data_IF_724855557456
#
_entry.id   IF_724855557456
#
_cell.length_a   1.000
_cell.length_b   1.000
_cell.length_c   1.000
_cell.angle_alpha   90.00
_cell.angle_beta   90.00
_cell.angle_gamma   90.00
#
_symmetry.space_group_name_H-M   'P 1'
#
loop_
_entity.id
_entity.type
_entity.pdbx_description
1 polymer ?
#
# COMPACT_ATOMS: atom_id res chain seq x y z
N UNK A 1 54.38 9.58 25.65
CA UNK A 1 54.41 10.11 23.86
C UNK A 1 54.03 8.51 23.11
N UNK A 2 53.84 7.20 23.35
CA UNK A 2 53.57 6.11 22.81
C UNK A 2 52.01 6.38 22.88
N UNK A 3 51.35 6.59 24.07
CA UNK A 3 49.46 7.11 24.13
C UNK A 3 49.00 7.37 22.83
N UNK A 4 49.44 8.38 21.91
CA UNK A 4 49.20 9.21 21.20
C UNK A 4 48.95 8.84 20.20
N UNK A 5 50.23 7.98 19.63
CA UNK A 5 50.05 7.11 18.32
C UNK A 5 48.95 5.91 18.49
N UNK A 6 48.97 4.93 19.64
CA UNK A 6 48.27 3.83 19.61
C UNK A 6 46.41 4.80 19.57
N UNK A 7 46.33 6.01 20.16
CA UNK A 7 45.00 6.54 20.04
C UNK A 7 45.03 6.99 18.47
N UNK A 8 45.49 7.30 17.86
CA UNK A 8 45.61 7.67 16.40
C UNK A 8 44.84 6.61 15.20
N UNK A 9 45.64 5.68 15.86
CA UNK A 9 45.90 3.99 15.12
C UNK A 9 44.31 3.56 15.02
N UNK A 10 43.88 3.81 16.41
CA UNK A 10 42.40 3.25 17.20
C UNK A 10 41.09 4.08 16.63
N UNK A 11 41.51 5.40 15.76
CA UNK A 11 40.44 6.20 15.86
C UNK A 11 40.56 6.45 14.00
N UNK A 12 41.74 5.32 13.24
CA UNK A 12 41.56 5.31 11.72
C UNK A 12 41.06 3.74 11.48
N UNK A 13 41.57 3.08 12.52
CA UNK A 13 40.85 1.71 12.72
C UNK A 13 39.04 1.59 12.47
N UNK A 14 38.56 2.67 13.30
CA UNK A 14 36.89 2.93 13.36
C UNK A 14 36.30 3.17 11.90
N UNK A 15 37.34 4.25 11.30
CA UNK A 15 36.93 4.90 9.91
C UNK A 15 36.65 3.80 8.80
N UNK A 16 37.24 2.42 9.05
CA UNK A 16 36.76 1.90 8.03
C UNK A 16 36.11 0.72 8.14
N UNK A 17 35.55 0.28 8.90
CA UNK A 17 34.29 -0.75 9.33
C UNK A 17 33.02 -0.18 8.83
N UNK A 18 32.56 0.86 7.75
CA UNK A 18 31.43 1.05 7.20
C UNK A 18 31.10 1.25 6.05
N UNK A 19 32.05 1.28 4.98
CA UNK A 19 32.02 1.38 3.93
C UNK A 19 31.67 0.26 2.60
N UNK A 20 31.57 -1.29 3.18
CA UNK A 20 31.24 -2.27 2.15
C UNK A 20 29.78 -2.17 2.18
N UNK A 21 28.99 -1.05 1.17
CA UNK A 21 27.74 -1.28 0.90
C UNK A 21 27.15 -1.59 -0.50
N UNK A 22 28.11 -2.29 -1.11
CA UNK A 22 27.70 -3.25 -2.25
C UNK A 22 26.96 -4.52 -1.77
N UNK A 23 25.69 -3.82 -1.90
CA UNK A 23 24.57 -4.95 -1.83
C UNK A 23 24.69 -6.18 -2.80
N UNK A 24 25.14 -6.83 -2.31
CA UNK A 24 24.97 -8.70 -3.17
C UNK A 24 23.85 -8.40 -3.41
N UNK A 25 23.23 -8.01 -4.70
CA UNK A 25 22.31 -8.49 -5.05
C UNK A 25 21.79 -9.79 -4.96
N UNK A 26 21.45 -10.88 -4.72
CA UNK A 26 21.52 -12.23 -4.93
C UNK A 26 19.75 -12.08 -5.82
N UNK A 27 19.74 -12.12 -6.41
CA UNK A 27 18.81 -12.30 -7.70
C UNK A 27 19.14 -11.12 -8.98
N UNK A 28 20.04 -11.51 -9.14
CA UNK A 28 20.16 -10.45 -11.01
C UNK A 28 18.38 -10.33 -11.41
N UNK A 29 17.93 -9.27 -11.35
CA UNK A 29 17.08 -8.61 -11.96
C UNK A 29 18.08 -8.23 -13.57
N UNK A 30 18.26 -8.91 -13.73
CA UNK A 30 18.82 -8.43 -15.32
C UNK A 30 17.86 -7.62 -16.20
N UNK A 31 18.47 -7.21 -16.87
CA UNK A 31 17.75 -6.21 -17.79
C UNK A 31 16.33 -7.11 -18.80
N UNK A 32 16.60 -8.34 -18.68
CA UNK A 32 15.89 -8.97 -19.41
C UNK A 32 14.70 -9.63 -18.62
N UNK A 33 14.32 -8.88 -17.63
CA UNK A 33 13.08 -9.15 -17.15
C UNK A 33 11.76 -7.92 -17.84
N UNK A 34 11.78 -8.37 -19.75
CA UNK A 34 11.23 -7.83 -19.99
C UNK A 34 9.76 -8.76 -19.21
N UNK A 35 9.20 -7.53 -18.76
CA UNK A 35 7.72 -7.84 -18.09
C UNK A 35 6.85 -7.99 -19.26
N UNK A 36 7.17 -8.99 -20.47
CA UNK A 36 5.87 -9.21 -21.62
C UNK A 36 4.52 -9.09 -20.91
N UNK A 37 3.80 -8.22 -21.33
CA UNK A 37 1.87 -8.02 -20.67
C UNK A 37 2.19 -6.59 -20.02
N UNK A 38 3.33 -5.87 -19.48
CA UNK A 38 2.49 -4.62 -19.40
C UNK A 38 2.88 -3.91 -20.31
N UNK A 39 1.95 -3.47 -20.78
CA UNK A 39 1.58 -2.91 -22.34
C UNK A 39 1.28 -1.45 -21.62
N UNK A 40 2.62 -0.59 -21.54
CA UNK A 40 2.14 0.95 -21.25
C UNK A 40 1.88 1.66 -22.10
N UNK A 41 0.32 1.33 -22.72
CA UNK A 41 -0.42 2.14 -23.59
C UNK A 41 -0.97 1.79 -25.41
N UNK A 42 -1.40 0.51 -25.31
CA UNK A 42 -1.96 -0.46 -26.55
C UNK A 42 -3.38 -0.55 -26.43
N UNK A 43 -4.14 0.13 -27.67
CA UNK A 43 -5.51 -0.31 -27.51
C UNK A 43 -5.88 -1.24 -27.42
N UNK A 44 -5.59 -2.22 -26.61
CA UNK A 44 -5.94 -3.65 -26.95
C UNK A 44 -6.48 -4.40 -25.76
N UNK A 45 -7.97 -4.65 -25.73
CA UNK A 45 -9.36 -4.85 -24.61
C UNK A 45 -8.60 -5.18 -23.42
N UNK A 46 -7.52 -6.54 -23.58
CA UNK A 46 -6.89 -6.94 -22.53
C UNK A 46 -6.24 -6.44 -21.52
N UNK A 47 -5.12 -5.62 -22.41
CA UNK A 47 -4.31 -4.72 -21.72
C UNK A 47 -4.54 -3.77 -20.86
N UNK A 48 -5.50 -3.14 -21.43
CA UNK A 48 -6.50 -1.63 -20.27
C UNK A 48 -7.06 -2.09 -19.36
N UNK A 49 -7.65 -3.09 -19.05
CA UNK A 49 -8.32 -4.04 -18.48
C UNK A 49 -7.45 -4.10 -16.43
N UNK A 50 -6.14 -4.96 -17.38
CA UNK A 50 -5.04 -5.42 -16.48
C UNK A 50 -4.55 -4.07 -15.63
N UNK A 51 -4.37 -2.87 -16.43
CA UNK A 51 -4.10 -1.65 -16.17
C UNK A 51 -4.78 -1.30 -15.04
N UNK A 52 -6.04 -1.33 -15.34
CA UNK A 52 -6.77 -0.46 -14.22
C UNK A 52 -6.86 -1.53 -13.23
N UNK A 53 -6.51 -2.85 -13.08
CA UNK A 53 -6.42 -3.43 -12.27
C UNK A 53 -5.81 -3.30 -11.05
N UNK A 54 -4.33 -3.04 -11.63
CA UNK A 54 -3.60 -2.30 -10.86
C UNK A 54 -3.36 -0.61 -10.37
N UNK A 55 -4.21 0.18 -11.60
CA UNK A 55 -4.33 1.44 -10.84
C UNK A 55 -5.72 1.07 -9.56
N UNK A 56 -6.66 0.01 -9.58
CA UNK A 56 -7.23 0.28 -8.66
C UNK A 56 -6.72 -0.12 -7.10
N UNK A 57 -5.52 -0.46 -7.18
CA UNK A 57 -4.30 -0.11 -5.77
C UNK A 57 -4.06 1.02 -5.31
N UNK A 58 -3.62 1.95 -6.73
CA UNK A 58 -3.45 3.21 -6.22
C UNK A 58 -4.74 3.67 -6.05
N UNK A 59 -5.91 3.75 -6.47
CA UNK A 59 -7.19 4.28 -6.44
C UNK A 59 -7.80 4.02 -5.22
N UNK A 60 -7.01 2.89 -4.52
CA UNK A 60 -7.84 2.68 -2.92
C UNK A 60 -6.74 3.47 -1.65
N UNK A 61 -6.33 5.04 -2.26
CA UNK A 61 -5.78 5.35 -1.31
C UNK A 61 -3.95 4.98 -0.82
N UNK A 62 -3.44 4.08 -1.37
CA UNK A 62 -2.08 3.43 -0.85
C UNK A 62 -1.13 4.72 -0.40
N UNK A 63 -1.25 5.62 -1.37
CA UNK A 63 -0.02 6.73 -1.31
C UNK A 63 -0.75 8.03 -1.26
N UNK A 64 -1.93 8.56 -0.81
CA UNK A 64 -2.87 9.24 -0.80
C UNK A 64 -3.09 9.73 0.57
N UNK A 65 -3.10 11.45 0.98
CA UNK A 65 -3.59 11.96 1.91
C UNK A 65 -4.80 12.03 2.40
N UNK A 66 -5.81 11.00 3.58
CA UNK A 66 -6.98 10.62 3.35
C UNK A 66 -7.39 9.42 3.33
N UNK A 67 -6.42 8.49 2.75
CA UNK A 67 -6.56 7.04 2.50
C UNK A 67 -6.20 6.18 3.48
N UNK A 68 -5.34 4.79 2.76
CA UNK A 68 -5.21 3.84 3.85
C UNK A 68 -3.94 3.77 4.08
N UNK A 69 -2.63 4.76 3.79
CA UNK A 69 -1.45 4.88 4.18
C UNK A 69 -1.77 6.17 5.58
N UNK A 70 -2.28 7.06 5.20
CA UNK A 70 -2.61 8.16 6.11
C UNK A 70 -3.47 7.27 7.37
N UNK A 71 -4.38 7.20 7.22
CA UNK A 71 -4.84 5.81 8.76
C UNK A 71 -4.15 4.80 9.03
N UNK A 72 -3.96 3.96 8.24
CA UNK A 72 -2.48 3.12 9.27
C UNK A 72 -1.67 3.86 9.74
N UNK A 73 -1.07 4.69 9.28
CA UNK A 73 -0.05 5.48 9.91
C UNK A 73 0.16 6.47 11.16
N UNK A 74 -1.15 7.08 11.12
CA UNK A 74 -1.93 8.08 12.33
C UNK A 74 -2.13 7.07 13.17
N UNK A 75 -3.13 6.29 12.86
CA UNK A 75 -3.73 4.86 14.09
C UNK A 75 -2.53 4.20 14.88
N UNK A 76 -1.58 4.09 14.00
CA UNK A 76 -0.31 3.17 14.45
C UNK A 76 0.43 4.06 15.45
N UNK A 77 0.59 4.78 15.45
CA UNK A 77 1.55 5.97 15.71
C UNK A 77 2.85 6.46 15.05
N UNK A 78 2.92 5.71 13.69
CA UNK A 78 4.03 5.90 13.17
C UNK A 78 3.92 7.80 12.59
N UNK A 79 3.31 8.34 12.51
CA UNK A 79 2.75 9.42 11.91
C UNK A 79 1.88 10.41 12.90
N UNK A 80 1.95 11.61 13.31
CA UNK A 80 1.47 12.47 13.71
C UNK A 80 1.35 13.57 12.55
N UNK A 81 -0.39 13.98 12.31
CA UNK A 81 -0.95 15.29 11.64
C UNK A 81 -0.95 15.97 12.47
N UNK A 82 0.26 17.24 12.73
CA UNK A 82 0.07 18.29 13.73
C UNK A 82 -0.85 19.57 12.79
N UNK A 83 -1.39 20.17 13.47
CA UNK A 83 -2.02 21.45 13.05
C UNK A 83 -0.89 22.72 12.62
N UNK A 84 -1.03 23.22 12.12
CA UNK A 84 -0.08 23.77 11.62
C UNK A 84 -1.02 25.23 11.06
N UNK A 85 -1.38 26.22 12.19
CA UNK A 85 -2.60 27.27 12.12
C UNK A 85 -3.68 27.07 11.83
N UNK A 86 -4.19 27.47 10.43
CA UNK A 86 -5.42 26.93 10.02
C UNK A 86 -5.33 26.03 9.43
N UNK A 87 -4.74 24.95 8.96
CA UNK A 87 -4.10 23.79 7.86
C UNK A 87 -3.97 22.29 8.46
N UNK A 88 -4.49 21.69 7.93
CA UNK A 88 -4.27 20.28 8.42
C UNK A 88 -5.32 19.68 9.98
N UNK A 89 -5.67 21.03 10.30
CA UNK A 89 -6.83 20.75 11.75
C UNK A 89 -8.29 19.94 11.05
N UNK A 90 -8.64 20.04 10.01
CA UNK A 90 -9.35 18.84 8.96
C UNK A 90 -10.93 18.41 10.48
N UNK A 91 -10.95 19.50 10.85
CA UNK A 91 -12.07 19.59 12.40
C UNK A 91 -11.26 18.16 13.35
N UNK A 92 -10.08 17.98 13.25
CA UNK A 92 -9.51 17.53 14.67
C UNK A 92 -9.77 15.84 13.85
N UNK A 93 -10.43 15.43 13.09
CA UNK A 93 -9.85 13.93 12.79
C UNK A 93 -8.99 13.08 12.36
N UNK A 94 -7.52 13.78 12.32
CA UNK A 94 -6.64 13.21 12.62
C UNK A 94 -6.28 12.78 14.01
N UNK A 95 -6.43 14.19 14.63
CA UNK A 95 -6.01 14.45 16.09
C UNK A 95 -7.05 13.37 17.13
N UNK A 96 -8.14 12.94 16.56
CA UNK A 96 -9.11 12.01 17.19
C UNK A 96 -8.73 10.85 16.92
N UNK A 97 -7.84 9.88 15.66
CA UNK A 97 -7.24 9.09 15.19
C UNK A 97 -6.19 9.08 16.06
N UNK A 98 -5.46 9.46 15.89
CA UNK A 98 -4.06 9.43 17.00
C UNK A 98 -4.15 9.24 18.64
N UNK A 99 -5.03 9.71 18.66
CA UNK A 99 -5.72 9.72 20.14
C UNK A 99 -6.36 8.55 20.48
N UNK A 100 -6.89 7.55 19.51
CA UNK A 100 -7.65 6.30 19.10
C UNK A 100 -8.82 7.09 19.68
N UNK A 101 -9.56 8.11 19.99
CA UNK A 101 -10.85 8.71 20.02
C UNK A 101 -11.83 8.71 18.89
N UNK A 102 -11.17 8.12 18.01
CA UNK A 102 -12.64 8.52 16.69
C UNK A 102 -13.43 7.60 16.37
N UNK A 103 -14.34 7.86 16.04
CA UNK A 103 -15.67 6.79 16.17
C UNK A 103 -15.95 6.41 14.19
N UNK A 104 -16.70 5.57 14.00
CA UNK A 104 -16.87 5.00 13.05
C UNK A 104 -17.49 5.94 11.88
N UNK A 105 -17.86 7.70 12.18
CA UNK A 105 -18.18 8.37 11.21
C UNK A 105 -17.22 9.05 10.89
N UNK A 106 -16.22 8.87 11.37
CA UNK A 106 -14.76 9.51 11.11
C UNK A 106 -14.06 9.51 9.30
N UNK A 107 -14.55 11.18 8.98
CA UNK A 107 -13.91 10.62 7.77
C UNK A 107 -12.91 10.08 6.90
N UNK A 108 -11.77 10.39 6.99
CA UNK A 108 -10.75 9.27 6.32
C UNK A 108 -11.19 7.71 7.28
N UNK A 109 -11.53 7.07 8.12
CA UNK A 109 -12.17 5.79 8.19
C UNK A 109 -13.09 6.11 7.20
N UNK A 110 -14.00 6.49 7.00
CA UNK A 110 -15.24 6.06 6.23
C UNK A 110 -14.55 6.26 4.89
N UNK A 111 -14.07 7.37 4.30
CA UNK A 111 -13.49 7.62 2.77
C UNK A 111 -12.52 5.84 2.50
N UNK A 112 -11.44 6.03 3.29
CA UNK A 112 -10.94 4.94 3.16
C UNK A 112 -11.55 3.38 2.91
N UNK A 113 -12.77 3.05 4.10
CA UNK A 113 -13.35 2.00 3.47
C UNK A 113 -14.13 2.13 2.08
N UNK A 114 -14.68 3.24 1.74
CA UNK A 114 -15.12 3.31 0.42
C UNK A 114 -14.29 2.86 -0.60
N UNK A 115 -13.15 3.91 -0.24
CA UNK A 115 -12.25 3.76 -1.25
C UNK A 115 -11.63 2.32 -1.50
N UNK A 116 -11.90 1.49 -0.71
CA UNK A 116 -10.85 0.22 -0.89
C UNK A 116 -11.87 -0.62 -1.60
N UNK A 117 -13.18 -0.64 -0.84
CA UNK A 117 -15.08 -1.55 -1.86
C UNK A 117 -14.94 -1.09 -3.00
N UNK A 118 -14.64 0.25 -3.49
CA UNK A 118 -14.49 1.05 -4.95
C UNK A 118 -14.03 0.34 -5.60
N UNK A 119 -12.81 0.08 -5.43
CA UNK A 119 -11.44 -0.50 -6.05
C UNK A 119 -11.22 -2.13 -5.93
N UNK A 120 -11.87 -2.71 -5.14
CA UNK A 120 -12.30 -3.91 -5.27
C UNK A 120 -13.20 -4.40 -6.57
N UNK A 121 -14.55 -3.02 -6.47
CA UNK A 121 -15.08 -3.29 -7.29
C UNK A 121 -15.15 -2.85 -8.83
N UNK A 122 -13.75 -2.25 -9.14
CA UNK A 122 -13.16 -2.10 -9.96
C UNK A 122 -12.44 -3.20 -11.17
N UNK A 123 -11.43 -4.29 -9.72
CA UNK A 123 -11.45 -5.67 -9.88
C UNK A 123 -12.00 -6.60 -10.71
N UNK A 124 -13.51 -6.67 -9.53
CA UNK A 124 -14.55 -7.54 -9.76
C UNK A 124 -15.03 -7.17 -11.85
N UNK A 125 -15.28 -5.91 -11.69
CA UNK A 125 -15.56 -5.47 -13.52
C UNK A 125 -14.36 -6.05 -14.06
N UNK A 126 -13.30 -5.81 -14.04
CA UNK A 126 -12.26 -6.28 -14.72
C UNK A 126 -12.29 -7.50 -14.93
N UNK A 127 -12.35 -8.31 -13.63
CA UNK A 127 -12.40 -9.77 -14.27
C UNK A 127 -13.84 -10.63 -14.74
N UNK A 128 -14.86 -9.76 -14.49
CA UNK A 128 -15.92 -10.47 -15.28
C UNK A 128 -16.11 -10.16 -16.75
N UNK A 129 -15.62 -8.53 -16.70
CA UNK A 129 -16.12 -8.09 -18.29
C UNK A 129 -14.39 -7.60 -19.00
N UNK A 130 -13.21 -7.59 -18.39
CA UNK A 130 -12.26 -6.96 -18.92
C UNK A 130 -11.49 -8.10 -19.93
N UNK A 131 -12.10 -9.05 -20.61
CA UNK A 131 -11.80 -9.94 -21.22
C UNK A 131 -10.14 -10.68 -20.50
N UNK A 132 -9.73 -10.66 -19.68
CA UNK A 132 -8.57 -10.87 -19.26
C UNK A 132 -8.31 -12.75 -19.80
N UNK A 133 -6.40 -12.67 -20.14
CA UNK A 133 -6.40 -14.24 -20.06
C UNK A 133 -5.89 -15.01 -19.31
N UNK A 134 -5.78 -15.83 -18.88
CA UNK A 134 -5.47 -16.48 -17.62
C UNK A 134 -4.54 -16.13 -16.73
N UNK A 135 -3.53 -15.83 -17.27
CA UNK A 135 -2.56 -15.17 -16.32
C UNK A 135 -2.78 -13.69 -15.56
N UNK A 136 -3.40 -13.18 -16.98
CA UNK A 136 -3.68 -11.95 -16.27
C UNK A 136 -5.23 -11.67 -15.35
N UNK A 137 -6.06 -12.82 -15.48
CA UNK A 137 -7.14 -13.04 -14.42
C UNK A 137 -6.36 -13.64 -13.05
N UNK A 138 -4.93 -14.29 -12.92
CA UNK A 138 -4.54 -14.80 -12.08
C UNK A 138 -4.23 -13.36 -10.92
N UNK A 139 -3.92 -12.57 -11.97
CA UNK A 139 -3.24 -11.46 -10.98
C UNK A 139 -4.40 -10.52 -10.33
N UNK A 140 -5.29 -10.55 -11.33
CA UNK A 140 -6.00 -10.11 -10.63
C UNK A 140 -7.43 -10.27 -9.27
N UNK A 141 -7.16 -11.52 -9.76
CA UNK A 141 -7.39 -12.17 -8.15
C UNK A 141 -6.60 -12.08 -7.17
N UNK A 142 -5.12 -11.91 -7.50
CA UNK A 142 -4.58 -11.08 -6.18
C UNK A 142 -4.56 -10.01 -5.70
N UNK A 143 -4.80 -9.36 -6.89
CA UNK A 143 -5.13 -7.65 -5.98
C UNK A 143 -6.38 -7.57 -5.77
N UNK A 144 -7.25 -8.36 -5.76
CA UNK A 144 -8.52 -8.50 -5.45
C UNK A 144 -8.63 -9.02 -3.92
N UNK A 145 -7.56 -10.52 -3.83
CA UNK A 145 -7.42 -10.97 -2.72
C UNK A 145 -6.55 -9.84 -1.95
N UNK A 146 -5.62 -8.85 -2.01
CA UNK A 146 -4.76 -7.70 -1.39
C UNK A 146 -5.53 -6.79 -0.77
N UNK A 147 -6.41 -6.35 -1.62
CA UNK A 147 -7.62 -4.97 -1.03
C UNK A 147 -8.70 -5.64 -0.07
N UNK A 148 -8.65 -6.62 0.13
CA UNK A 148 -9.69 -7.82 1.20
C UNK A 148 -8.59 -7.41 2.22
N UNK A 149 -7.56 -8.31 1.86
CA UNK A 149 -6.51 -8.25 3.09
C UNK A 149 -6.45 -6.48 4.05
N UNK A 150 -6.23 -5.62 3.16
CA UNK A 150 -5.68 -4.22 3.57
C UNK A 150 -7.20 -4.12 4.20
N UNK A 151 -8.75 -4.30 3.87
CA UNK A 151 -9.84 -3.98 4.57
C UNK A 151 -10.29 -5.14 6.36
N UNK A 152 -9.45 -6.26 5.89
CA UNK A 152 -9.45 -6.83 6.87
C UNK A 152 -8.30 -6.06 8.29
N UNK A 153 -6.91 -6.34 7.63
CA UNK A 153 -6.34 -5.48 8.62
C UNK A 153 -6.98 -3.75 9.05
N UNK A 154 -7.34 -2.86 8.96
CA UNK A 154 -7.96 -2.16 9.19
C UNK A 154 -9.29 -1.98 10.16
N UNK A 155 -10.31 -3.07 9.67
CA UNK A 155 -11.74 -2.86 9.63
C UNK A 155 -11.90 -4.38 10.80
N UNK A 156 -10.70 -5.20 10.79
CA UNK A 156 -11.54 -6.89 11.35
C UNK A 156 -12.81 -7.53 10.36
N UNK A 157 -13.76 -7.10 10.88
CA UNK A 157 -14.90 -8.26 9.66
C UNK A 157 -15.14 -7.44 8.71
N UNK A 158 -15.31 -7.84 7.69
CA UNK A 158 -15.40 -7.36 6.71
C UNK A 158 -16.27 -7.98 5.66
N UNK A 159 -16.74 -7.53 4.31
CA UNK A 159 -17.85 -8.64 3.52
C UNK A 159 -16.43 -8.72 2.58
N UNK A 160 -16.74 -10.33 2.11
CA UNK A 160 -15.87 -10.25 0.84
C UNK A 160 -16.95 -10.16 -0.33
N UNK A 161 -16.00 -9.30 -1.19
CA UNK A 161 -16.93 -9.18 -2.15
C UNK A 161 -16.05 -9.24 -3.50
N UNK A 162 -16.73 -10.74 -3.98
CA UNK A 162 -16.30 -11.89 -5.39
C UNK A 162 -16.85 -11.43 -6.45
N UNK A 163 -17.38 -10.41 -7.06
CA UNK A 163 -18.46 -10.13 -7.89
C UNK A 163 -19.41 -11.00 -8.40
N UNK A 164 -19.67 -12.23 -7.52
CA UNK A 164 -21.06 -13.16 -7.89
C UNK A 164 -21.95 -12.45 -7.15
N UNK A 165 -22.10 -10.82 -6.60
CA UNK A 165 -23.62 -10.68 -6.10
C UNK A 165 -23.90 -11.48 -4.90
N UNK A 166 -23.42 -12.70 -4.02
CA UNK A 166 -23.31 -13.10 -2.99
C UNK A 166 -22.00 -12.22 -2.11
N UNK A 167 -22.67 -11.66 -1.41
CA UNK A 167 -21.93 -11.46 0.18
C UNK A 167 -21.64 -11.67 1.25
N UNK A 168 -20.46 -12.60 0.89
CA UNK A 168 -20.25 -13.36 2.67
C UNK A 168 -19.43 -12.40 3.71
N UNK A 169 -20.10 -12.47 4.77
CA UNK A 169 -19.29 -11.23 5.63
C UNK A 169 -18.14 -12.29 6.30
N UNK A 170 -16.98 -11.94 6.82
CA UNK A 170 -15.59 -12.32 7.27
C UNK A 170 -15.12 -11.93 8.58
N UNK A 171 -15.31 -12.59 9.68
CA UNK A 171 -14.38 -12.80 11.01
C UNK A 171 -13.41 -12.43 10.78
N UNK A 172 -12.56 -11.74 11.51
CA UNK A 172 -10.88 -11.86 11.90
C UNK A 172 -11.08 -12.70 13.25
N UNK A 173 -10.50 -13.95 12.63
CA UNK A 173 -10.33 -14.98 13.92
C UNK A 173 -8.96 -15.09 14.09
#
# INVERSE_FOLDING_TARGET
TINKYILGIALIGLAYSCTDLEEDLVGDLTSDFSVEGISTGGSGGGGDALTGVFNAVRNAGTANHGGYFSVQSVSSDEMAVTQKGGDWYDGGVWLDMHRHTFTPANGPVTGTWSQQYGSIGQVNNAITNGGLDANQMAQAKVVRAYLHWRLMDLYGNIVIADGSGSSAQSSRS
#
